data_IF_595200524832
#
_entry.id   IF_595200524832
#
_cell.length_a   1.000
_cell.length_b   1.000
_cell.length_c   1.000
_cell.angle_alpha   90.00
_cell.angle_beta   90.00
_cell.angle_gamma   90.00
#
_symmetry.space_group_name_H-M   'P 1'
#
loop_
_entity.id
_entity.type
_entity.pdbx_description
1 polymer ?
#
# COMPACT_ATOMS: atom_id res chain seq x y z
N UNK A 1 17.86 -11.51 7.86
CA UNK A 1 18.09 -10.24 6.72
C UNK A 1 17.29 -9.91 6.20
N UNK A 2 16.19 -9.98 5.13
CA UNK A 2 15.18 -9.98 4.32
C UNK A 2 14.36 -8.52 4.83
N UNK A 3 14.12 -8.90 6.35
CA UNK A 3 12.95 -7.70 7.19
C UNK A 3 13.87 -6.47 7.19
N UNK A 4 14.95 -6.60 7.58
CA UNK A 4 15.87 -5.03 7.61
C UNK A 4 15.79 -4.18 6.53
N UNK A 5 16.15 -5.08 5.10
CA UNK A 5 15.80 -4.38 3.92
C UNK A 5 14.26 -3.73 3.59
N UNK A 6 13.10 -4.60 4.08
CA UNK A 6 11.68 -4.49 4.24
C UNK A 6 11.80 -3.04 4.86
N UNK A 7 12.31 -3.21 5.99
CA UNK A 7 12.29 -1.86 6.74
C UNK A 7 13.30 -0.72 6.49
N UNK A 8 13.97 -0.84 5.52
CA UNK A 8 14.32 0.52 4.66
C UNK A 8 13.82 0.60 3.29
N UNK A 9 13.71 0.11 2.77
CA UNK A 9 12.42 0.04 1.51
C UNK A 9 11.26 0.37 2.31
N UNK A 10 10.70 0.19 2.53
CA UNK A 10 9.40 1.14 2.77
C UNK A 10 9.70 2.65 3.64
N UNK A 11 10.99 2.48 4.51
CA UNK A 11 11.06 3.59 4.93
C UNK A 11 11.52 4.54 4.09
N UNK A 12 12.31 4.50 2.94
CA UNK A 12 12.52 5.33 1.88
C UNK A 12 11.78 5.92 0.73
N UNK A 13 10.65 5.06 0.96
CA UNK A 13 9.58 5.32 0.10
C UNK A 13 8.26 5.98 1.31
N UNK A 14 8.50 5.74 2.32
CA UNK A 14 7.71 6.62 3.31
C UNK A 14 8.59 8.22 3.20
N UNK A 15 9.30 8.49 3.37
CA UNK A 15 10.49 9.19 3.37
C UNK A 15 9.73 9.92 1.78
N UNK A 16 9.68 9.36 0.67
CA UNK A 16 9.49 10.16 -0.70
C UNK A 16 8.51 10.60 -0.71
N UNK A 17 7.36 9.63 0.23
CA UNK A 17 5.99 10.13 0.36
C UNK A 17 5.15 11.54 1.04
N UNK A 18 6.10 11.51 1.92
CA UNK A 18 5.68 12.46 2.94
C UNK A 18 6.64 14.14 2.21
N UNK A 19 7.78 13.65 1.30
CA UNK A 19 8.70 15.02 0.51
C UNK A 19 8.33 15.26 -0.30
N UNK A 20 7.73 14.47 -1.28
CA UNK A 20 7.74 14.86 -2.60
C UNK A 20 5.73 14.49 -3.08
N UNK A 21 4.68 13.25 -2.01
CA UNK A 21 3.55 12.97 -2.30
C UNK A 21 3.46 11.99 -3.57
N UNK A 22 4.82 11.66 -4.02
CA UNK A 22 4.89 10.74 -5.55
C UNK A 22 6.57 9.59 -5.04
N UNK A 23 5.93 8.69 -5.15
CA UNK A 23 6.85 7.81 -5.27
C UNK A 23 7.63 7.31 -6.66
N UNK A 24 8.87 7.64 -6.69
CA UNK A 24 9.51 7.85 -8.12
C UNK A 24 10.05 6.43 -9.19
N UNK A 25 9.21 6.59 -9.93
CA UNK A 25 9.08 4.55 -11.01
C UNK A 25 10.66 3.97 -10.53
N UNK A 26 11.54 5.13 -10.96
CA UNK A 26 13.14 4.07 -10.80
C UNK A 26 13.18 3.42 -9.27
N UNK A 27 12.75 4.43 -8.38
CA UNK A 27 12.73 3.75 -7.01
C UNK A 27 12.35 2.41 -7.10
N UNK A 28 11.00 2.09 -7.63
CA UNK A 28 10.08 0.99 -7.56
C UNK A 28 10.74 0.27 -8.37
N UNK A 29 11.38 0.23 -9.45
CA UNK A 29 12.02 -1.13 -10.49
C UNK A 29 13.33 -1.07 -9.83
N UNK A 30 14.01 -0.24 -9.44
CA UNK A 30 15.19 -1.10 -8.94
C UNK A 30 14.86 -1.64 -7.33
N UNK A 31 14.17 -1.41 -6.35
CA UNK A 31 13.76 -2.35 -5.57
C UNK A 31 13.35 -3.78 -5.82
N UNK A 32 12.46 -3.61 -6.90
CA UNK A 32 11.83 -5.03 -7.37
C UNK A 32 12.80 -5.79 -8.01
N UNK A 33 14.02 -5.46 -9.41
CA UNK A 33 14.87 -5.96 -9.18
C UNK A 33 15.86 -6.54 -8.49
N UNK A 34 15.76 -5.96 -7.45
CA UNK A 34 16.93 -6.12 -6.67
C UNK A 34 16.42 -7.45 -5.47
N UNK A 35 14.90 -7.24 -5.29
CA UNK A 35 14.10 -8.34 -4.72
C UNK A 35 14.23 -9.63 -5.33
N UNK A 36 13.97 -9.67 -6.63
CA UNK A 36 13.75 -10.77 -6.91
C UNK A 36 15.40 -11.25 -7.54
N UNK A 37 16.01 -10.43 -7.82
CA UNK A 37 17.71 -11.10 -7.79
C UNK A 37 18.07 -12.40 -7.12
N UNK A 38 18.11 -11.48 -5.67
CA UNK A 38 18.30 -11.77 -4.27
C UNK A 38 17.50 -13.01 -4.18
N UNK A 39 16.34 -13.38 -4.70
CA UNK A 39 15.49 -14.63 -4.02
C UNK A 39 15.92 -15.55 -5.26
N UNK A 40 16.64 -15.00 -6.35
CA UNK A 40 16.81 -15.89 -7.89
C UNK A 40 18.46 -16.73 -7.05
N UNK A 41 19.21 -15.83 -6.32
CA UNK A 41 20.21 -16.28 -6.20
C UNK A 41 20.50 -17.30 -5.38
N UNK A 42 18.76 -17.38 -4.13
CA UNK A 42 18.94 -18.35 -3.20
C UNK A 42 17.83 -19.81 -3.65
N UNK A 43 17.62 -20.01 -4.94
CA UNK A 43 16.55 -20.47 -5.63
C UNK A 43 15.06 -20.43 -5.92
N UNK A 44 14.85 -19.32 -4.71
CA UNK A 44 13.42 -18.96 -4.38
C UNK A 44 12.83 -18.09 -5.49
N UNK A 45 13.17 -17.52 -6.70
CA UNK A 45 13.24 -16.74 -7.48
C UNK A 45 11.42 -17.29 -7.87
N UNK A 46 10.77 -18.15 -8.61
CA UNK A 46 9.60 -18.20 -9.00
C UNK A 46 8.45 -17.84 -7.80
N UNK A 47 9.01 -17.57 -6.32
CA UNK A 47 8.29 -17.15 -5.21
C UNK A 47 8.84 -15.79 -4.88
N UNK A 48 9.19 -15.03 -5.44
CA UNK A 48 9.58 -13.83 -5.17
C UNK A 48 8.57 -13.55 -6.88
N UNK A 49 8.77 -13.86 -7.62
CA UNK A 49 7.74 -13.07 -9.00
C UNK A 49 6.28 -13.23 -8.62
N UNK A 50 5.92 -14.53 -8.17
CA UNK A 50 4.78 -14.89 -7.56
C UNK A 50 4.52 -14.16 -6.48
N UNK A 51 4.99 -13.35 -5.54
CA UNK A 51 5.06 -12.57 -4.63
C UNK A 51 4.67 -11.08 -4.90
N UNK A 52 5.79 -10.88 -6.08
CA UNK A 52 5.34 -9.36 -6.89
C UNK A 52 4.19 -9.17 -7.32
N UNK A 53 3.62 -10.82 -8.19
CA UNK A 53 2.49 -10.39 -8.94
C UNK A 53 1.16 -10.34 -8.28
N UNK A 54 1.32 -10.68 -6.64
CA UNK A 54 0.15 -11.16 -5.59
C UNK A 54 0.45 -9.52 -5.67
N UNK A 55 1.01 -8.65 -5.48
CA UNK A 55 1.19 -7.26 -5.20
C UNK A 55 -0.02 -6.36 -6.12
N UNK A 56 -0.04 -6.99 -7.06
CA UNK A 56 -1.20 -6.38 -7.98
C UNK A 56 -2.71 -6.81 -7.46
N UNK A 57 -2.77 -7.34 -7.07
CA UNK A 57 -4.12 -7.73 -5.74
C UNK A 57 -5.04 -6.15 -6.04
N UNK A 58 -4.15 -5.63 -5.21
CA UNK A 58 -4.78 -4.36 -5.43
C UNK A 58 -5.13 -3.38 -6.40
N UNK A 59 -5.02 -3.51 -7.84
CA UNK A 59 -5.31 -2.67 -8.90
C UNK A 59 -6.42 -2.34 -8.74
N UNK A 60 -7.61 -3.55 -8.56
CA UNK A 60 -8.87 -3.04 -8.66
C UNK A 60 -8.86 -1.88 -8.16
N UNK A 61 -8.23 -1.65 -6.69
CA UNK A 61 -8.60 -0.40 -5.52
C UNK A 61 -7.93 0.71 -6.29
N UNK A 62 -7.15 0.65 -7.05
CA UNK A 62 -6.14 1.67 -7.79
C UNK A 62 -7.18 2.38 -9.19
N UNK A 63 -8.53 1.37 -9.90
CA UNK A 63 -8.86 1.93 -10.69
C UNK A 63 -9.83 2.47 -10.04
N UNK A 64 -10.57 2.30 -9.03
CA UNK A 64 -11.60 2.43 -7.96
C UNK A 64 -10.48 4.10 -7.69
N UNK A 65 -9.58 4.84 -7.68
CA UNK A 65 -9.17 5.95 -6.94
C UNK A 65 -8.96 5.97 -6.08
N UNK A 66 -8.87 4.45 -4.69
CA UNK A 66 -8.69 4.62 -3.74
C UNK A 66 -7.50 4.48 -3.01
N UNK A 67 -6.49 4.01 -3.98
CA UNK A 67 -5.12 4.12 -3.86
C UNK A 67 -4.48 4.45 -5.05
N UNK A 68 -3.51 5.46 -4.75
CA UNK A 68 -2.27 5.71 -5.53
C UNK A 68 -1.87 4.54 -6.26
N UNK A 69 -1.37 4.93 -7.93
CA UNK A 69 -0.45 3.74 -8.73
C UNK A 69 1.00 3.75 -8.57
N UNK A 70 1.32 4.61 -7.73
CA UNK A 70 2.35 3.91 -6.56
C UNK A 70 2.16 3.50 -5.31
N UNK A 71 1.30 3.40 -4.60
CA UNK A 71 1.37 2.19 -3.71
C UNK A 71 0.88 0.89 -3.92
N UNK A 72 0.19 0.52 -5.43
CA UNK A 72 0.23 -0.93 -5.94
C UNK A 72 1.65 -1.33 -5.87
N UNK A 73 2.35 -0.33 -6.67
CA UNK A 73 3.66 -0.61 -7.48
C UNK A 73 4.41 -0.91 -5.98
N UNK A 74 4.27 -0.12 -4.94
CA UNK A 74 5.22 -0.38 -3.83
C UNK A 74 4.89 -1.67 -2.92
N UNK A 75 3.25 -2.40 -3.03
CA UNK A 75 2.97 -3.72 -2.78
C UNK A 75 3.78 -4.83 -3.58
N UNK A 76 3.62 -4.60 -4.82
CA UNK A 76 4.52 -5.24 -5.94
C UNK A 76 6.49 -5.55 -5.24
N UNK A 77 6.71 -4.29 -5.05
CA UNK A 77 7.95 -4.00 -4.29
C UNK A 77 8.35 -5.41 -2.92
N UNK A 78 7.24 -4.98 -2.33
CA UNK A 78 7.35 -5.74 -1.02
C UNK A 78 7.03 -7.14 -1.10
N UNK A 79 5.96 -7.47 -2.21
CA UNK A 79 5.74 -8.84 -2.66
C UNK A 79 7.21 -9.39 -2.90
N UNK A 80 7.92 -8.59 -3.73
CA UNK A 80 9.13 -9.21 -4.32
C UNK A 80 10.25 -9.69 -3.07
N UNK A 81 10.48 -9.04 -2.30
CA UNK A 81 10.66 -9.31 -0.74
C UNK A 81 10.41 -10.41 0.04
N UNK A 82 9.12 -10.02 0.46
CA UNK A 82 8.16 -10.83 1.49
C UNK A 82 7.30 -11.62 0.35
N UNK A 83 8.35 -13.03 -0.39
CA UNK A 83 7.48 -13.91 -0.62
C UNK A 83 6.15 -14.70 -0.74
N UNK A 84 6.11 -15.52 -1.41
CA UNK A 84 4.36 -16.15 -0.69
C UNK A 84 4.64 -17.22 0.23
N UNK A 85 4.35 -17.14 1.39
CA UNK A 85 2.71 -16.39 1.62
C UNK A 85 2.98 -14.96 2.96
N UNK A 86 4.05 -14.92 2.89
CA UNK A 86 4.26 -13.88 4.07
C UNK A 86 3.66 -12.04 3.15
N UNK A 87 3.58 -12.19 1.98
CA UNK A 87 2.96 -11.30 1.52
C UNK A 87 1.81 -10.86 2.27
N UNK A 88 0.56 -12.15 1.95
CA UNK A 88 -0.26 -12.26 2.41
C UNK A 88 -0.74 -11.45 3.81
N UNK A 89 -0.06 -11.72 4.59
CA UNK A 89 0.25 -11.36 5.85
C UNK A 89 0.79 -10.10 6.19
N UNK A 90 2.02 -9.98 5.40
CA UNK A 90 2.38 -8.39 4.99
C UNK A 90 0.97 -7.24 4.78
N UNK A 91 0.30 -7.65 3.17
CA UNK A 91 -1.11 -6.84 3.04
C UNK A 91 -1.85 -6.90 3.87
N UNK A 92 -2.50 -7.81 4.96
CA UNK A 92 -3.14 -7.68 6.04
C UNK A 92 -2.95 -6.57 7.26
N UNK A 93 -1.45 -6.58 7.18
CA UNK A 93 -0.72 -5.97 8.71
C UNK A 93 -0.67 -4.43 7.82
N UNK A 94 -1.02 -4.15 7.00
CA UNK A 94 -0.70 -3.14 5.82
C UNK A 94 -2.67 -2.31 5.81
N UNK A 95 -3.26 -3.38 5.60
CA UNK A 95 -4.48 -2.83 5.51
C UNK A 95 -5.03 -2.49 6.96
N UNK A 96 -5.05 -3.69 7.95
CA UNK A 96 -5.44 -2.80 9.12
C UNK A 96 -4.55 -1.74 9.47
N UNK A 97 -3.18 -1.24 9.54
CA UNK A 97 -2.73 -0.35 10.13
C UNK A 97 -3.29 0.58 9.21
N UNK A 98 -3.60 1.10 8.02
CA UNK A 98 -4.28 2.10 7.66
C UNK A 98 -5.40 2.38 8.04
N UNK A 99 -6.88 1.17 8.00
CA UNK A 99 -7.87 1.18 8.47
C UNK A 99 -7.50 1.90 10.20
N UNK A 100 -6.24 2.16 10.89
CA UNK A 100 -6.13 2.35 12.60
C UNK A 100 -5.66 4.08 12.23
N UNK A 101 -5.15 4.28 10.99
CA UNK A 101 -5.09 5.50 10.34
C UNK A 101 -5.69 6.51 10.37
N UNK A 102 -6.59 5.90 9.29
CA UNK A 102 -7.95 6.39 9.02
C UNK A 102 -8.53 6.59 10.11
N UNK A 103 -8.98 5.95 10.88
CA UNK A 103 -9.57 6.20 11.97
C UNK A 103 -8.98 7.23 12.83
N UNK A 104 -7.99 7.31 13.03
CA UNK A 104 -7.80 8.50 14.09
C UNK A 104 -7.50 9.60 13.09
N UNK A 105 -7.58 10.22 11.82
CA UNK A 105 -7.65 11.59 10.91
C UNK A 105 -8.92 11.81 11.12
N UNK A 106 -10.07 10.87 11.34
CA UNK A 106 -11.21 10.25 10.69
C UNK A 106 -12.01 11.68 12.28
N UNK A 107 -11.26 11.09 13.70
CA UNK A 107 -11.52 11.42 14.94
C UNK A 107 -11.05 12.99 14.96
N UNK A 108 -10.16 12.71 14.40
CA UNK A 108 -9.76 14.14 14.69
C UNK A 108 -10.02 15.35 14.09
N UNK A 109 -10.21 14.86 12.91
CA UNK A 109 -10.79 16.35 12.07
C UNK A 109 -12.46 16.61 12.45
N UNK A 110 -13.23 15.40 13.19
CA UNK A 110 -14.56 15.79 13.40
C UNK A 110 -15.50 15.05 12.60
N UNK A 111 -14.78 14.82 11.61
CA UNK A 111 -15.97 14.83 10.15
C UNK A 111 -16.19 13.23 9.68
N UNK A 112 -16.30 12.58 10.87
CA UNK A 112 -16.20 11.65 10.32
C UNK A 112 -17.88 10.66 9.79
N UNK A 113 -18.82 11.86 10.57
CA UNK A 113 -20.36 11.80 9.43
C UNK A 113 -20.38 12.22 8.70
N UNK A 114 -19.25 13.00 7.90
CA UNK A 114 -19.54 13.30 6.84
C UNK A 114 -18.77 13.00 5.49
N UNK A 115 -17.73 12.49 6.34
CA UNK A 115 -16.23 11.29 5.25
C UNK A 115 -17.73 10.05 5.19
N UNK A 116 -18.23 9.83 5.95
CA UNK A 116 -18.84 8.10 6.10
C UNK A 116 -20.16 8.36 5.40
N UNK A 117 -20.89 9.63 5.09
CA UNK A 117 -22.27 9.88 3.89
C UNK A 117 -21.51 10.20 2.87
N UNK A 118 -20.54 10.49 2.51
CA UNK A 118 -20.07 10.65 1.67
C UNK A 118 -19.65 9.53 0.62
N UNK A 119 -19.35 8.64 1.42
CA UNK A 119 -18.85 7.16 1.13
C UNK A 119 -19.91 5.92 1.05
N UNK A 120 -21.16 6.49 1.65
CA UNK A 120 -22.60 5.72 0.97
C UNK A 120 -23.18 6.39 0.18
N UNK A 121 -23.14 7.84 -0.14
CA UNK A 121 -23.73 8.41 -1.39
C UNK A 121 -22.48 7.87 -2.53
N UNK A 122 -21.77 8.03 -2.76
CA UNK A 122 -20.81 7.01 -3.54
C UNK A 122 -21.27 5.61 -3.79
N UNK A 123 -21.45 4.97 -2.51
CA UNK A 123 -21.98 3.69 -2.86
C UNK A 123 -23.28 3.51 -3.43
N UNK A 124 -24.20 4.09 -3.03
CA UNK A 124 -25.31 4.23 -3.78
C UNK A 124 -25.48 4.85 -5.20
N UNK A 125 -24.66 5.53 -5.90
CA UNK A 125 -24.82 6.27 -7.22
C UNK A 125 -23.60 4.78 -7.97
N UNK A 126 -22.73 4.51 -7.49
CA UNK A 126 -21.86 3.43 -7.81
C UNK A 126 -23.30 1.62 -8.32
N UNK A 127 -24.27 2.00 -7.20
CA UNK A 127 -25.22 0.69 -7.18
C UNK A 127 -26.16 1.32 -8.34
N UNK A 128 -26.84 2.33 -8.32
CA UNK A 128 -27.93 2.95 -9.03
C UNK A 128 -27.26 3.21 -10.45
N UNK A 129 -26.41 3.61 -10.73
CA UNK A 129 -26.08 4.01 -12.08
C UNK A 129 -25.39 2.97 -12.69
N UNK A 130 -24.70 1.79 -12.28
CA UNK A 130 -23.97 0.45 -12.91
C UNK A 130 -22.74 0.94 -13.86
N UNK A 131 -22.79 2.83 -13.25
CA UNK A 131 -21.46 3.02 -14.45
C UNK A 131 -20.33 3.67 -13.01
N UNK A 132 -19.10 3.27 -12.87
CA UNK A 132 -17.89 3.60 -12.17
C UNK A 132 -18.08 5.54 -12.40
N UNK A 133 -18.03 6.01 -11.49
CA UNK A 133 -17.96 7.51 -11.45
C UNK A 133 -16.86 7.33 -10.37
N UNK A 134 -15.33 7.95 -10.76
CA UNK A 134 -14.40 8.39 -9.95
C UNK A 134 -14.57 9.74 -9.25
N UNK A 135 -13.86 9.01 -8.07
CA UNK A 135 -14.27 10.39 -7.05
C UNK A 135 -13.11 11.56 -7.43
N UNK A 136 -13.71 12.42 -7.48
CA UNK A 136 -13.08 13.68 -8.29
C UNK A 136 -12.23 14.16 -7.39
N UNK A 137 -10.81 14.39 -7.68
CA UNK A 137 -9.63 14.83 -7.12
C UNK A 137 -9.97 16.30 -5.90
N UNK A 138 -10.37 16.21 -4.89
CA UNK A 138 -10.23 17.38 -3.75
C UNK A 138 -9.38 18.27 -4.20
N UNK A 139 -9.43 19.31 -4.61
CA UNK A 139 -8.85 20.23 -5.10
C UNK A 139 -7.26 20.73 -4.43
N UNK A 140 -7.33 20.12 -2.91
CA UNK A 140 -6.70 20.87 -1.60
C UNK A 140 -5.97 20.05 -1.03
N UNK A 141 -4.82 20.07 -1.92
CA UNK A 141 -3.63 19.06 -1.33
C UNK A 141 -3.30 18.83 0.39
N UNK A 142 -3.85 19.72 0.80
CA UNK A 142 -3.55 19.52 2.43
C UNK A 142 -4.61 18.75 3.05
N UNK A 143 -5.28 18.04 2.48
CA UNK A 143 -6.55 17.06 3.27
C UNK A 143 -6.07 15.59 2.60
N UNK A 144 -4.66 15.00 1.64
CA UNK A 144 -4.42 13.99 1.41
C UNK A 144 -3.61 13.14 2.72
N UNK A 145 -4.88 11.79 2.37
CA UNK A 145 -4.48 11.06 3.34
C UNK A 145 -3.02 10.03 3.14
N UNK A 146 -2.42 9.95 3.98
CA UNK A 146 -0.94 9.56 4.06
C UNK A 146 -0.82 8.19 4.53
N UNK A 147 -1.31 7.45 2.92
CA UNK A 147 -1.26 6.07 2.72
C UNK A 147 -0.08 4.86 3.59
N UNK A 148 1.43 5.75 2.85
CA UNK A 148 2.52 5.29 3.33
C UNK A 148 2.61 5.15 4.53
N UNK A 149 2.23 5.94 5.48
CA UNK A 149 2.38 5.94 6.78
C UNK A 149 1.63 4.73 7.59
N UNK A 150 0.35 4.06 6.84
CA UNK A 150 -0.23 3.25 7.39
C UNK A 150 0.32 1.20 6.90
N UNK A 151 1.00 2.06 5.04
CA UNK A 151 2.04 1.01 5.15
C UNK A 151 3.28 0.65 5.89
N UNK A 152 3.87 1.61 5.94
CA UNK A 152 5.66 1.43 7.14
C UNK A 152 4.73 1.28 8.23
N UNK A 153 3.86 1.33 8.85
CA UNK A 153 3.62 0.95 10.40
C UNK A 153 2.92 -0.74 9.78
N UNK A 154 2.19 -1.10 9.08
CA UNK A 154 2.09 -2.75 8.77
C UNK A 154 3.10 -3.36 9.00
N UNK A 155 4.40 -2.75 7.98
CA UNK A 155 5.64 -3.29 7.85
C UNK A 155 6.42 -3.65 9.36
N UNK A 156 6.67 -2.69 10.06
CA UNK A 156 6.92 -3.11 11.24
C UNK A 156 6.17 -3.76 12.04
N UNK A 157 5.08 -3.93 11.97
CA UNK A 157 3.79 -4.79 12.64
C UNK A 157 4.22 -6.18 12.05
N UNK A 158 4.35 -6.37 10.90
CA UNK A 158 4.53 -7.61 10.46
C UNK A 158 6.12 -7.85 10.80
N UNK A 159 7.63 -7.04 10.82
CA UNK A 159 8.46 -7.36 11.16
C UNK A 159 8.38 -8.04 12.77
N UNK A 160 7.92 -7.38 13.64
CA UNK A 160 8.01 -7.57 15.03
C UNK A 160 7.09 -8.64 15.37
N UNK A 161 6.28 -8.89 15.02
CA UNK A 161 4.98 -10.03 15.24
C UNK A 161 5.22 -11.85 14.10
N UNK A 162 5.33 -10.89 12.71
CA UNK A 162 5.61 -12.31 12.16
C UNK A 162 6.91 -12.68 11.97
N UNK A 163 7.64 -12.08 12.48
CA UNK A 163 9.01 -13.18 13.48
C UNK A 163 10.20 -14.01 12.91
N UNK A 164 9.68 -14.16 11.60
CA UNK A 164 10.83 -15.45 10.91
C UNK A 164 10.44 -14.73 9.27
N UNK A 165 10.96 -14.25 8.33
CA UNK A 165 11.37 -13.98 6.95
C UNK A 165 12.91 -14.91 6.59
#
# INVERSE_FOLDING_TARGET
MVSIILLIVSFLAFIQDISIHKIKNWYIVLALSIGIFYHFLIGNGSSAIFGAAMGMIFYPLFVLRFMGAGDVKMFCVLGAWATFPQILYLMAYCVFMNGIVAFIIMISRKNGKNIFRNFWIWLKICCITREYIAIAEEEDKSDKYPYMTGVFLGVIAFCIIGGKI
#
